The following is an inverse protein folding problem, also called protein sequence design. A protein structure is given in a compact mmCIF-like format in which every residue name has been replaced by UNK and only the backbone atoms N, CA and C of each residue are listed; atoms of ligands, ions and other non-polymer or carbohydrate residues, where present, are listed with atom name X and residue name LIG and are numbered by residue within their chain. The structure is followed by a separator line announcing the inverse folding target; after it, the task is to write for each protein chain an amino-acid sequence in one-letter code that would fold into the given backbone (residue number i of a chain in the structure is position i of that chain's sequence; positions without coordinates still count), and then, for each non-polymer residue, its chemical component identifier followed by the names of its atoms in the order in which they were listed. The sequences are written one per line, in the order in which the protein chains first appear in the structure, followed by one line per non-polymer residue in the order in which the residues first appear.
data_IF_728130976004
#
_entry.id   IF_728130976004
#
_cell.length_a   1.000
_cell.length_b   1.000
_cell.length_c   1.000
_cell.angle_alpha   90.00
_cell.angle_beta   90.00
_cell.angle_gamma   90.00
#
_symmetry.space_group_name_H-M   'P 1'
#
loop_
_entity.id
_entity.type
_entity.pdbx_description
1 polymer ?
#
# COMPACT_ATOMS: atom_id res chain seq x y z
N UNK A 1 -12.52 32.08 -3.23
CA UNK A 1 -12.49 31.33 -4.32
C UNK A 1 -12.79 32.01 -5.19
N UNK A 2 -12.18 32.21 -6.40
CA UNK A 2 -13.33 32.18 -7.71
C UNK A 2 -13.33 31.16 -8.33
N UNK A 3 -14.64 31.21 -8.79
CA UNK A 3 -15.18 29.51 -9.55
C UNK A 3 -15.40 30.28 -11.08
N UNK A 4 -15.43 29.14 -12.47
CA UNK A 4 -15.65 29.25 -13.31
C UNK A 4 -16.70 28.00 -14.00
N UNK A 5 -17.48 28.21 -14.71
CA UNK A 5 -17.87 27.04 -15.29
C UNK A 5 -17.72 26.46 -15.72
N UNK A 6 -17.58 25.11 -16.79
CA UNK A 6 -17.39 24.30 -17.76
C UNK A 6 -18.90 23.90 -18.21
N UNK A 7 -18.59 24.40 -19.71
CA UNK A 7 -19.72 23.99 -20.84
C UNK A 7 -20.48 22.64 -20.09
N UNK A 8 -21.63 22.79 -20.58
CA UNK A 8 -22.34 21.26 -20.74
C UNK A 8 -22.09 20.35 -21.69
N UNK A 9 -21.48 18.82 -21.46
CA UNK A 9 -20.95 17.62 -22.28
C UNK A 9 -21.77 16.67 -22.30
N UNK A 10 -22.15 15.73 -23.29
CA UNK A 10 -22.11 14.39 -23.25
C UNK A 10 -20.97 13.49 -23.34
N UNK A 11 -20.85 12.94 -22.17
CA UNK A 11 -19.66 12.15 -21.89
C UNK A 11 -19.88 10.63 -22.40
N UNK A 12 -18.76 10.22 -23.50
CA UNK A 12 -18.51 8.66 -23.98
C UNK A 12 -18.64 7.93 -22.84
N UNK A 13 -19.62 6.61 -23.06
CA UNK A 13 -19.57 5.72 -22.14
C UNK A 13 -18.74 4.73 -23.60
N UNK A 14 -17.44 3.92 -22.69
CA UNK A 14 -16.45 3.46 -23.42
C UNK A 14 -16.18 2.12 -23.22
N UNK A 15 -16.89 1.81 -21.49
CA UNK A 15 -17.04 0.34 -21.18
C UNK A 15 -17.86 0.26 -20.12
N UNK A 16 -18.41 -1.08 -20.25
CA UNK A 16 -19.46 -1.32 -19.36
C UNK A 16 -18.90 -2.41 -18.86
N UNK A 17 -19.35 -3.15 -17.01
CA UNK A 17 -18.40 -4.55 -16.67
C UNK A 17 -19.37 -4.87 -15.80
N UNK A 18 -19.16 -5.73 -15.27
CA UNK A 18 -19.99 -6.31 -13.67
C UNK A 18 -19.76 -5.79 -12.53
N UNK A 19 -17.83 -5.52 -12.41
CA UNK A 19 -17.48 -5.18 -11.35
C UNK A 19 -16.32 -4.58 -12.04
N UNK A 20 -16.55 -3.06 -11.32
CA UNK A 20 -15.26 -2.33 -11.62
C UNK A 20 -14.32 -1.81 -10.30
N UNK A 21 -13.16 -2.03 -10.61
CA UNK A 21 -12.48 -1.76 -9.45
C UNK A 21 -11.12 -0.79 -9.77
N UNK A 22 -11.25 0.45 -9.07
CA UNK A 22 -10.57 1.73 -9.17
C UNK A 22 -9.32 1.86 -8.24
N UNK A 23 -8.37 1.50 -9.26
CA UNK A 23 -7.22 1.92 -8.56
C UNK A 23 -5.88 0.22 -8.43
N UNK A 24 -4.90 0.13 -8.97
CA UNK A 24 -4.00 -1.10 -8.85
C UNK A 24 -3.66 -1.58 -8.17
N UNK A 25 -3.28 -0.77 -6.83
CA UNK A 25 -2.35 -1.03 -6.06
C UNK A 25 -2.60 -2.68 -5.20
N UNK A 26 -2.02 -3.17 -4.33
CA UNK A 26 -1.89 -4.07 -3.52
C UNK A 26 -3.57 -4.75 -3.23
N UNK A 27 -4.70 -3.83 -2.87
CA UNK A 27 -5.93 -3.97 -2.65
C UNK A 27 -6.82 -3.99 -4.16
N UNK A 28 -6.20 -3.43 -4.92
CA UNK A 28 -7.04 -3.57 -6.33
C UNK A 28 -7.00 -4.59 -7.33
N UNK A 29 -5.22 -4.61 -7.26
CA UNK A 29 -5.13 -6.36 -8.05
C UNK A 29 -5.66 -7.04 -7.32
N UNK A 30 -5.14 -7.69 -6.15
CA UNK A 30 -6.15 -8.91 -5.18
C UNK A 30 -7.94 -8.60 -5.71
N UNK A 31 -8.21 -7.59 -5.57
CA UNK A 31 -10.14 -7.46 -5.87
C UNK A 31 -10.84 -7.87 -7.25
N UNK A 32 -9.52 -7.31 -8.45
CA UNK A 32 -9.62 -7.84 -9.60
C UNK A 32 -9.17 -9.23 -9.76
N UNK A 33 -8.05 -9.72 -9.24
CA UNK A 33 -7.72 -11.13 -9.77
C UNK A 33 -9.13 -12.01 -8.72
N UNK A 34 -9.36 -11.52 -7.62
CA UNK A 34 -10.60 -12.17 -7.16
C UNK A 34 -11.72 -12.18 -7.68
N UNK A 35 -12.69 -11.26 -8.14
CA UNK A 35 -13.79 -11.10 -8.77
C UNK A 35 -13.85 -12.05 -9.93
N UNK A 36 -12.84 -12.00 -10.95
CA UNK A 36 -12.19 -12.56 -12.03
C UNK A 36 -12.94 -14.36 -12.11
N UNK A 37 -12.24 -14.48 -10.89
CA UNK A 37 -11.94 -15.79 -10.54
C UNK A 37 -12.99 -16.31 -9.85
N UNK A 38 -14.14 -15.62 -9.05
CA UNK A 38 -15.22 -15.84 -9.02
C UNK A 38 -16.91 -16.37 -9.94
N UNK A 39 -15.94 -15.01 -11.34
CA UNK A 39 -16.68 -15.50 -12.45
C UNK A 39 -17.48 -14.21 -12.86
N UNK A 40 -17.09 -13.07 -12.40
CA UNK A 40 -17.44 -11.56 -12.89
C UNK A 40 -16.39 -10.65 -14.13
N UNK A 41 -16.96 -10.28 -14.97
CA UNK A 41 -16.53 -9.75 -15.70
C UNK A 41 -15.82 -8.30 -14.92
N UNK A 42 -14.63 -8.27 -15.36
CA UNK A 42 -13.90 -7.48 -14.38
C UNK A 42 -12.99 -6.44 -15.25
N UNK A 43 -13.09 -4.86 -15.15
CA UNK A 43 -12.26 -3.95 -15.70
C UNK A 43 -11.37 -3.59 -14.15
N UNK A 44 -10.52 -3.22 -14.63
CA UNK A 44 -9.32 -2.78 -13.39
C UNK A 44 -8.46 -1.00 -13.92
N UNK A 45 -8.78 -0.26 -13.06
CA UNK A 45 -8.46 1.21 -13.63
C UNK A 45 -7.42 1.66 -12.53
N UNK A 46 -6.67 2.32 -13.41
CA UNK A 46 -5.30 3.07 -12.92
C UNK A 46 -5.19 4.31 -13.71
N UNK A 47 -4.67 5.66 -12.90
CA UNK A 47 -3.69 6.58 -13.35
C UNK A 47 -2.52 6.20 -13.90
N UNK A 48 -1.93 5.34 -13.64
CA UNK A 48 -0.55 5.38 -13.78
C UNK A 48 -0.28 4.11 -14.97
N UNK A 49 0.92 4.17 -15.61
CA UNK A 49 1.55 3.03 -16.58
C UNK A 49 1.59 2.18 -16.36
N UNK A 50 1.46 1.61 -15.19
CA UNK A 50 1.67 0.24 -14.81
C UNK A 50 0.96 -0.01 -13.56
N UNK A 51 0.61 -1.45 -13.39
CA UNK A 51 -0.17 -1.90 -12.20
C UNK A 51 0.83 -2.38 -11.28
N UNK A 52 0.17 -2.67 -9.96
CA UNK A 52 1.22 -2.81 -8.67
C UNK A 52 0.61 -1.56 -7.35
N UNK A 53 1.10 0.04 -7.83
CA UNK A 53 0.48 0.72 -7.32
C UNK A 53 2.09 1.12 -5.92
N UNK A 54 1.65 1.06 -4.61
CA UNK A 54 2.92 1.57 -4.00
C UNK A 54 4.02 0.07 -4.11
N UNK A 55 3.94 -0.87 -4.59
CA UNK A 55 5.11 -1.69 -4.92
C UNK A 55 5.86 -1.45 -6.33
N UNK A 56 5.16 -0.92 -6.73
CA UNK A 56 5.75 -0.39 -8.37
C UNK A 56 6.29 0.88 -8.65
N UNK A 57 5.15 1.94 -8.60
CA UNK A 57 4.47 3.36 -9.01
C UNK A 57 5.51 4.28 -7.70
N UNK A 58 5.57 3.48 -6.61
CA UNK A 58 6.21 4.39 -5.12
C UNK A 58 8.06 3.41 -5.09
N UNK A 59 7.89 2.28 -5.76
CA UNK A 59 8.88 1.59 -4.68
C UNK A 59 9.09 1.10 -3.64
N UNK A 60 7.97 0.56 -2.93
CA UNK A 60 8.13 0.10 -1.90
C UNK A 60 8.11 -1.60 -2.09
N UNK A 61 9.13 -2.17 -2.06
CA UNK A 61 9.62 -3.79 -2.52
C UNK A 61 8.98 -4.53 -1.01
N UNK A 62 9.26 -3.79 -0.13
CA UNK A 62 9.34 -5.29 1.36
C UNK A 62 7.37 -5.03 1.31
N UNK A 63 6.93 -6.41 0.35
CA UNK A 63 5.46 -6.60 0.76
C UNK A 63 4.75 -7.29 1.94
N UNK A 64 5.62 -8.17 2.89
CA UNK A 64 5.06 -8.69 3.76
C UNK A 64 6.33 -8.87 4.77
N UNK A 65 7.42 -8.04 4.79
CA UNK A 65 8.57 -7.82 5.11
C UNK A 65 8.28 -8.01 6.92
N UNK A 66 7.42 -8.07 7.58
CA UNK A 66 6.78 -8.65 9.00
C UNK A 66 7.35 -10.05 9.44
N UNK A 67 7.31 -10.45 8.06
CA UNK A 67 7.15 -12.38 7.78
C UNK A 67 8.38 -12.72 8.95
N UNK A 68 7.71 -13.35 9.95
CA UNK A 68 8.78 -14.15 11.04
C UNK A 68 8.22 -15.78 11.22
N UNK A 69 9.41 -16.78 11.71
CA UNK A 69 8.77 -18.46 11.87
C UNK A 69 6.85 -18.30 12.21
N UNK A 70 6.77 -17.94 13.32
CA UNK A 70 5.84 -17.71 13.98
C UNK A 70 4.72 -17.30 13.35
N UNK A 71 5.03 -16.42 12.43
CA UNK A 71 3.64 -15.17 11.67
C UNK A 71 2.48 -16.04 10.98
N UNK A 72 1.53 -16.10 10.96
CA UNK A 72 0.49 -16.32 10.65
C UNK A 72 -0.31 -15.45 9.99
N UNK A 73 -0.05 -15.86 8.49
CA UNK A 73 -0.79 -15.07 7.14
C UNK A 73 -2.00 -15.72 7.19
N UNK A 74 -3.12 -14.59 5.92
CA UNK A 74 -3.87 -15.26 5.66
C UNK A 74 -3.66 -15.68 4.17
N UNK A 75 -2.52 -16.17 3.37
CA UNK A 75 -2.26 -16.70 2.13
C UNK A 75 -2.99 -16.17 1.08
N UNK A 76 -3.75 -16.57 0.03
CA UNK A 76 -4.46 -16.51 -0.68
C UNK A 76 -3.62 -15.13 -2.03
N UNK A 77 -4.11 -14.30 -2.48
CA UNK A 77 -3.79 -13.56 -3.92
C UNK A 77 -2.65 -12.88 -3.15
N UNK A 78 -2.19 -12.68 -1.53
CA UNK A 78 -0.98 -12.10 -1.33
C UNK A 78 0.18 -12.71 -1.34
N UNK A 79 0.02 -13.99 -0.64
CA UNK A 79 1.01 -15.23 -1.32
C UNK A 79 1.28 -15.08 -2.87
N UNK A 80 0.90 -15.19 -3.51
CA UNK A 80 0.63 -15.56 -4.85
C UNK A 80 1.36 -14.39 -5.74
N UNK A 81 1.36 -13.01 -5.07
CA UNK A 81 2.28 -12.35 -5.82
C UNK A 81 3.12 -12.59 -5.68
N UNK A 82 4.14 -12.70 -4.33
CA UNK A 82 5.14 -13.17 -3.81
C UNK A 82 5.74 -14.42 -4.63
N UNK A 83 5.10 -15.26 -4.57
CA UNK A 83 5.10 -16.68 -5.23
C UNK A 83 6.04 -16.41 -6.37
N UNK A 84 4.95 -15.55 -7.35
CA UNK A 84 4.46 -15.62 -8.87
C UNK A 84 6.01 -14.74 -8.68
N UNK A 85 6.01 -13.78 -8.69
CA UNK A 85 7.43 -12.69 -8.21
C UNK A 85 8.71 -13.82 -8.22
N UNK A 86 8.75 -14.37 -7.20
CA UNK A 86 9.60 -15.79 -6.79
C UNK A 86 9.97 -16.14 -8.30
N UNK A 87 9.56 -16.85 -8.83
CA UNK A 87 9.32 -17.46 -9.99
C UNK A 87 9.03 -17.23 -11.39
N UNK A 88 9.24 -15.79 -11.28
CA UNK A 88 9.41 -14.81 -12.86
C UNK A 88 10.68 -14.08 -12.41
N UNK A 89 11.74 -14.23 -11.10
CA UNK A 89 13.02 -14.03 -11.08
C UNK A 89 13.03 -12.60 -10.74
N UNK A 90 11.44 -12.05 -10.22
CA UNK A 90 11.58 -10.88 -10.43
C UNK A 90 11.41 -10.49 -8.38
N UNK A 91 11.83 -11.40 -7.50
CA UNK A 91 11.99 -11.39 -6.18
C UNK A 91 13.29 -11.53 -5.42
N UNK A 92 13.71 -10.98 -4.77
CA UNK A 92 14.55 -11.32 -3.48
C UNK A 92 14.68 -11.58 -1.58
N UNK A 93 15.22 -12.60 -1.26
CA UNK A 93 15.15 -12.72 -0.21
C UNK A 93 15.17 -10.77 0.72
N UNK A 94 14.21 -11.04 1.82
CA UNK A 94 14.27 -9.44 2.41
C UNK A 94 15.21 -9.78 3.67
N UNK A 95 15.69 -8.57 3.59
CA UNK A 95 17.11 -8.32 4.38
C UNK A 95 16.54 -8.62 5.67
N UNK A 96 15.73 -8.44 6.53
CA UNK A 96 14.90 -8.58 7.98
C UNK A 96 13.46 -9.73 8.37
N UNK A 97 13.47 -10.14 7.50
CA UNK A 97 12.78 -11.32 7.42
C UNK A 97 12.22 -12.68 6.81
N UNK A 98 11.33 -13.68 6.42
CA UNK A 98 11.17 -14.49 6.07
C UNK A 98 10.30 -14.62 4.33
N UNK A 99 10.31 -13.43 4.48
CA UNK A 99 9.41 -12.82 2.71
C UNK A 99 10.94 -12.46 1.81
N UNK A 100 10.02 -11.98 0.65
CA UNK A 100 10.95 -11.27 -0.37
C UNK A 100 10.49 -10.05 -0.46
N UNK A 101 11.67 -9.43 -0.86
CA UNK A 101 10.94 -8.15 -1.62
C UNK A 101 10.65 -8.16 -3.03
N UNK A 102 9.77 -7.51 -3.25
CA UNK A 102 8.92 -7.73 -4.95
C UNK A 102 9.78 -6.44 -5.73
N UNK A 103 11.16 -7.35 -6.27
CA UNK A 103 11.34 -5.82 -7.44
C UNK A 103 10.44 -4.91 -8.08
N UNK A 104 10.05 -3.77 -8.11
CA UNK A 104 9.35 -2.78 -8.15
C UNK A 104 9.08 -2.62 -9.68
N UNK A 105 10.31 -2.89 -10.60
CA UNK A 105 10.14 -2.63 -12.18
C UNK A 105 9.86 -4.14 -12.63
N UNK A 106 10.37 -5.33 -12.06
CA UNK A 106 9.69 -6.87 -12.44
C UNK A 106 8.63 -7.01 -12.01
N UNK A 107 8.08 -7.07 -10.92
CA UNK A 107 6.47 -7.13 -10.43
C UNK A 107 5.46 -6.25 -11.38
N UNK A 108 5.85 -4.99 -12.56
CA UNK A 108 4.76 -4.65 -13.02
C UNK A 108 5.00 -5.89 -14.45
N UNK A 109 5.59 -6.91 -14.47
CA UNK A 109 5.54 -7.75 -15.71
C UNK A 109 4.43 -9.20 -14.62
N UNK A 110 4.69 -8.96 -13.56
CA UNK A 110 4.36 -10.14 -12.95
C UNK A 110 2.85 -9.98 -12.57
N UNK A 111 2.46 -8.23 -12.60
CA UNK A 111 1.14 -7.98 -12.50
C UNK A 111 0.14 -8.15 -13.57
N UNK A 112 1.42 -7.61 -14.67
CA UNK A 112 0.53 -7.95 -16.40
C UNK A 112 0.40 -8.98 -16.21
N UNK A 113 1.17 -10.08 -16.67
CA UNK A 113 0.95 -11.57 -16.37
C UNK A 113 -0.31 -12.30 -15.56
N UNK A 114 -0.30 -11.74 -14.28
CA UNK A 114 -1.77 -12.36 -13.78
C UNK A 114 -3.10 -11.36 -13.53
N UNK A 115 -3.17 -10.81 -14.29
CA UNK A 115 -4.31 -10.05 -15.21
C UNK A 115 -4.92 -10.58 -16.89
N UNK A 116 -3.74 -10.38 -17.23
CA UNK A 116 -4.14 -11.19 -18.83
C UNK A 116 -4.65 -12.96 -18.46
N UNK A 117 -4.03 -14.03 -17.08
CA UNK A 117 -4.36 -14.98 -16.56
C UNK A 117 -5.88 -15.05 -16.61
N UNK A 118 -6.13 -14.31 -15.65
CA UNK A 118 -7.06 -13.81 -15.17
C UNK A 118 -8.35 -13.60 -15.88
N UNK A 119 -8.21 -13.04 -17.34
CA UNK A 119 -9.09 -12.18 -18.21
C UNK A 119 -9.51 -11.35 -18.07
N UNK A 120 -9.38 -10.15 -16.93
CA UNK A 120 -9.52 -8.73 -16.26
C UNK A 120 -9.36 -8.01 -17.60
N UNK A 121 -10.15 -7.10 -17.51
CA UNK A 121 -9.94 -5.82 -19.11
C UNK A 121 -9.01 -4.77 -17.97
N UNK A 122 -7.54 -4.41 -18.64
CA UNK A 122 -6.82 -3.26 -17.72
C UNK A 122 -7.02 -2.03 -18.57
N UNK A 123 -7.29 -1.11 -18.04
CA UNK A 123 -7.41 0.54 -18.26
C UNK A 123 -6.27 1.53 -17.72
N UNK A 124 -5.33 1.39 -17.79
CA UNK A 124 -4.30 2.38 -17.52
C UNK A 124 -4.25 3.43 -18.49
N UNK A 125 -3.20 4.69 -17.24
CA UNK A 125 -3.77 6.07 -17.69
C UNK A 125 -4.66 7.10 -17.31
N UNK A 126 -6.08 6.37 -16.64
CA UNK A 126 -6.97 6.92 -16.71
C UNK A 126 -7.44 7.50 -15.35
N UNK A 127 -7.55 8.55 -14.71
CA UNK A 127 -7.53 9.53 -13.92
C UNK A 127 -9.16 9.02 -12.92
N UNK A 128 -9.21 8.66 -12.32
CA UNK A 128 -11.19 9.17 -11.51
C UNK A 128 -10.89 10.51 -11.34
N UNK A 129 -12.49 10.95 -11.77
CA UNK A 129 -12.79 12.47 -12.19
C UNK A 129 -14.24 12.34 -10.81
N UNK A 130 -14.73 11.68 -11.05
CA UNK A 130 -16.35 11.68 -10.34
C UNK A 130 -17.18 10.55 -10.51
N UNK A 131 -18.37 10.25 -9.75
CA UNK A 131 -18.52 8.99 -9.89
C UNK A 131 -19.70 9.10 -10.90
N UNK A 132 -20.45 8.08 -11.09
CA UNK A 132 -21.95 8.06 -11.67
C UNK A 132 -22.89 7.45 -10.82
N UNK A 133 -23.73 8.07 -10.15
CA UNK A 133 -24.98 8.00 -9.35
C UNK A 133 -25.92 7.81 -9.88
N UNK A 134 -27.30 6.53 -9.21
CA UNK A 134 -28.57 6.53 -9.20
C UNK A 134 -28.97 6.48 -8.18
N UNK A 135 -29.38 7.96 -7.69
CA UNK A 135 -29.71 8.54 -5.93
C UNK A 135 -28.66 7.98 -5.23
N UNK A 136 -29.05 6.92 -4.44
CA UNK A 136 -28.03 6.55 -3.53
C UNK A 136 -26.95 5.31 -3.87
N UNK A 137 -27.24 5.21 -4.99
CA UNK A 137 -26.48 3.53 -6.00
C UNK A 137 -25.11 4.62 -7.09
N UNK A 138 -24.16 3.81 -6.61
CA UNK A 138 -22.78 4.20 -8.00
C UNK A 138 -22.97 2.91 -9.01
N UNK A 139 -23.26 3.67 -10.26
CA UNK A 139 -23.40 2.87 -11.33
C UNK A 139 -22.42 2.80 -12.75
N UNK A 140 -20.86 3.58 -11.66
CA UNK A 140 -19.88 3.51 -12.70
C UNK A 140 -19.05 5.07 -12.40
N UNK A 141 -17.82 5.33 -13.18
CA UNK A 141 -17.12 6.44 -13.06
C UNK A 141 -17.13 6.89 -14.17
N UNK A 142 -16.47 8.59 -14.09
CA UNK A 142 -16.06 9.38 -14.91
C UNK A 142 -14.60 9.31 -14.79
N UNK A 143 -13.47 9.12 -15.78
CA UNK A 143 -12.52 9.46 -16.16
C UNK A 143 -12.08 10.74 -16.71
N UNK A 144 -10.56 10.84 -16.84
CA UNK A 144 -10.08 11.92 -17.39
C UNK A 144 -8.33 11.93 -17.86
N UNK A 145 -8.37 11.11 -19.19
CA UNK A 145 -7.14 10.97 -19.92
C UNK A 145 -6.51 12.51 -20.98
N UNK A 146 -5.76 11.81 -21.47
CA UNK A 146 -5.50 12.53 -23.06
C UNK A 146 -6.19 12.58 -24.05
N UNK A 147 -6.89 11.45 -23.85
CA UNK A 147 -8.30 11.12 -25.09
C UNK A 147 -9.81 12.28 -24.39
N UNK A 148 -9.09 12.73 -23.01
CA UNK A 148 -10.47 13.31 -22.58
C UNK A 148 -11.08 12.90 -21.44
N UNK A 149 -12.86 13.13 -21.21
CA UNK A 149 -12.97 12.68 -20.25
C UNK A 149 -14.31 11.24 -21.09
N UNK A 150 -13.89 10.16 -20.32
CA UNK A 150 -14.54 9.04 -20.58
C UNK A 150 -15.13 8.75 -19.51
N UNK A 151 -16.71 7.82 -19.90
CA UNK A 151 -17.59 7.21 -18.38
C UNK A 151 -16.97 5.48 -18.65
N UNK A 152 -17.01 4.92 -17.40
CA UNK A 152 -16.78 3.40 -17.80
C UNK A 152 -18.07 3.02 -16.42
N UNK A 153 -19.23 2.04 -16.86
CA UNK A 153 -20.16 1.87 -16.47
C UNK A 153 -19.93 0.44 -15.70
N UNK A 154 -21.24 0.03 -14.62
CA UNK A 154 -20.58 -0.94 -13.41
C UNK A 154 -21.85 -1.44 -12.95
N UNK A 155 -22.02 -2.71 -12.34
CA UNK A 155 -22.93 -3.25 -11.64
C UNK A 155 -22.43 -3.08 -10.18
N UNK A 156 -21.42 -3.26 -10.13
CA UNK A 156 -20.50 -3.03 -8.11
C UNK A 156 -19.17 -2.08 -8.27
N UNK A 157 -18.79 -0.95 -7.86
CA UNK A 157 -17.67 -1.10 -7.65
C UNK A 157 -16.73 -0.88 -6.62
N UNK A 158 -15.47 -1.32 -6.77
CA UNK A 158 -14.63 -1.42 -5.74
C UNK A 158 -13.64 -0.07 -5.68
N UNK A 159 -13.42 1.10 -4.81
CA UNK A 159 -12.65 1.98 -4.52
C UNK A 159 -11.81 1.18 -3.91
N UNK A 160 -10.51 1.11 -4.81
CA UNK A 160 -9.25 0.57 -4.60
C UNK A 160 -7.88 1.76 -4.64
N UNK A 161 -8.38 2.76 -4.60
CA UNK A 161 -7.98 4.27 -4.56
C UNK A 161 -6.82 4.55 -3.64
N UNK A 162 -6.85 4.51 -2.34
CA UNK A 162 -6.10 4.15 -1.55
C UNK A 162 -6.66 5.60 -0.48
N UNK A 163 -7.20 6.37 -1.46
CA UNK A 163 -7.33 8.00 -0.70
C UNK A 163 -8.97 7.87 -0.63
N UNK A 164 -10.02 6.82 -0.61
CA UNK A 164 -11.27 7.21 -0.71
C UNK A 164 -11.80 7.98 -1.83
N UNK A 165 -11.42 8.09 -2.57
CA UNK A 165 -11.57 9.19 -4.00
C UNK A 165 -13.11 9.31 -3.87
N UNK A 166 -13.31 7.49 -4.94
CA UNK A 166 -14.64 7.32 -5.15
C UNK A 166 -15.75 7.46 -4.09
N UNK A 167 -15.53 6.63 -3.13
CA UNK A 167 -16.13 7.21 -1.57
C UNK A 167 -16.27 8.81 -1.12
N UNK A 168 -15.39 8.98 -1.27
CA UNK A 168 -15.84 11.07 -0.66
C UNK A 168 -16.41 11.23 -1.98
N UNK A 169 -16.31 11.81 -2.79
CA UNK A 169 -17.19 12.04 -3.83
C UNK A 169 -18.24 11.50 -4.65
N UNK A 170 -18.53 10.43 -3.88
CA UNK A 170 -20.01 9.80 -4.04
C UNK A 170 -20.77 10.13 -3.11
N UNK A 171 -20.14 10.97 -1.92
CA UNK A 171 -20.98 11.58 -0.83
C UNK A 171 -21.17 10.21 0.42
N UNK A 172 -20.21 9.54 0.30
CA UNK A 172 -19.98 8.53 1.74
C UNK A 172 -19.02 9.44 2.86
N UNK A 173 -19.31 9.37 4.08
CA UNK A 173 -18.99 10.34 4.70
C UNK A 173 -17.49 9.36 5.30
N UNK A 174 -16.73 10.78 5.06
CA UNK A 174 -15.21 10.31 5.21
C UNK A 174 -14.47 11.23 6.31
N UNK A 175 -13.53 10.37 7.02
CA UNK A 175 -12.68 11.10 8.10
C UNK A 175 -11.36 11.44 7.20
N UNK A 176 -10.44 12.67 7.75
CA UNK A 176 -8.86 12.65 7.25
C UNK A 176 -8.39 13.71 8.43
N UNK A 177 -7.33 12.34 8.91
CA UNK A 177 -6.43 13.25 10.06
C UNK A 177 -5.92 14.51 9.45
N UNK A 178 -5.85 15.34 10.96
CA UNK A 178 -5.15 16.43 10.71
C UNK A 178 -3.69 16.26 10.16
N UNK A 179 -3.45 17.34 9.44
CA UNK A 179 -2.14 17.19 8.66
C UNK A 179 -0.76 17.29 9.41
N UNK A 180 -0.65 17.47 10.70
CA UNK A 180 0.06 17.64 11.33
C UNK A 180 0.49 16.10 12.11
N UNK A 181 -1.34 15.40 12.59
CA UNK A 181 -0.98 13.81 12.77
C UNK A 181 -1.03 13.10 11.66
N UNK A 182 -0.81 12.98 10.90
CA UNK A 182 -0.73 12.38 9.75
C UNK A 182 0.80 11.53 9.56
N UNK A 183 0.75 10.64 8.86
CA UNK A 183 2.02 9.67 9.09
C UNK A 183 2.71 10.62 7.79
N UNK A 184 3.82 10.81 8.23
CA UNK A 184 5.31 11.20 7.08
C UNK A 184 4.76 10.43 5.56
N UNK A 185 4.91 10.99 4.58
CA UNK A 185 5.22 10.34 3.84
C UNK A 185 6.41 10.15 3.12
N UNK A 186 6.83 9.16 2.49
CA UNK A 186 7.69 8.79 2.15
C UNK A 186 8.26 8.94 0.32
N UNK A 187 9.95 9.03 0.05
CA UNK A 187 10.44 9.31 -1.55
C UNK A 187 11.13 8.02 -1.28
N UNK A 188 10.79 7.25 -2.08
CA UNK A 188 11.79 6.05 -1.91
C UNK A 188 12.96 6.10 -3.36
N UNK A 189 13.52 5.71 -3.09
CA UNK A 189 14.78 5.90 -4.24
C UNK A 189 15.65 4.28 -4.47
N UNK A 190 16.16 3.63 -5.43
CA UNK A 190 17.29 2.96 -5.52
C UNK A 190 18.67 3.39 -6.00
N UNK A 191 19.73 2.61 -5.79
CA UNK A 191 21.00 3.18 -6.02
C UNK A 191 21.46 2.24 -6.84
N UNK A 192 22.62 2.35 -7.51
CA UNK A 192 23.43 1.29 -8.45
C UNK A 192 24.80 1.45 -7.96
N UNK A 193 26.17 0.69 -8.26
CA UNK A 193 27.47 0.69 -8.33
C UNK A 193 27.86 0.51 -6.82
N UNK A 194 26.86 -0.77 -5.82
CA UNK A 194 27.39 -0.78 -4.79
C UNK A 194 28.17 -1.91 -4.99
N UNK A 195 28.99 -1.66 -4.21
CA UNK A 195 29.91 -2.80 -3.65
C UNK A 195 29.70 -3.98 -2.68
N UNK A 196 28.63 -4.93 -3.10
CA UNK A 196 27.53 -5.55 -2.03
C UNK A 196 28.41 -6.00 -1.15
N UNK A 197 29.87 -6.76 -1.53
CA UNK A 197 30.55 -7.46 -0.30
C UNK A 197 31.00 -6.30 0.77
N UNK A 198 31.71 -5.48 0.29
CA UNK A 198 31.85 -4.57 1.53
C UNK A 198 30.77 -3.94 2.63
N UNK A 199 29.70 -3.35 1.48
CA UNK A 199 28.90 -3.22 2.13
C UNK A 199 27.87 -4.20 3.35
N UNK A 200 27.58 -5.09 2.89
CA UNK A 200 27.24 -6.48 3.72
C UNK A 200 28.19 -6.47 5.32
N UNK A 201 29.78 -6.96 4.47
CA UNK A 201 30.82 -6.74 6.20
C UNK A 201 30.21 -5.93 6.35
N UNK A 202 30.39 -3.81 6.34
CA UNK A 202 30.30 -2.94 7.46
C UNK A 202 28.59 -3.46 8.13
N UNK A 203 27.55 -3.63 7.30
CA UNK A 203 26.38 -3.90 8.29
C UNK A 203 26.45 -5.26 9.14
N UNK A 204 27.52 -6.24 8.84
CA UNK A 204 27.57 -7.04 9.81
C UNK A 204 28.69 -6.93 10.64
N UNK A 205 29.14 -5.65 10.80
CA UNK A 205 30.67 -5.32 11.36
C UNK A 205 29.85 -4.20 12.75
N UNK A 206 28.65 -3.77 12.41
CA UNK A 206 27.79 -2.91 13.31
C UNK A 206 26.51 -3.62 13.04
N UNK A 207 25.98 -4.14 13.62
CA UNK A 207 24.48 -4.48 13.38
C UNK A 207 23.58 -3.44 14.22
N UNK A 208 22.66 -3.38 13.15
CA UNK A 208 21.46 -2.89 13.89
C UNK A 208 20.13 -3.05 14.57
N UNK A 209 19.58 -2.98 15.58
CA UNK A 209 18.46 -3.41 15.78
C UNK A 209 16.95 -2.67 16.15
N UNK A 210 15.73 -3.03 16.16
CA UNK A 210 14.60 -2.47 15.63
C UNK A 210 14.82 -0.99 17.47
N UNK A 211 15.40 -1.94 18.54
CA UNK A 211 15.70 -0.55 19.51
C UNK A 211 16.37 0.84 19.31
N UNK A 212 16.91 0.30 18.20
CA UNK A 212 18.01 1.52 17.56
C UNK A 212 16.95 2.31 16.43
N UNK A 213 15.86 2.59 16.58
CA UNK A 213 15.14 3.13 15.21
C UNK A 213 14.67 4.17 16.48
N UNK A 214 14.76 3.93 18.05
CA UNK A 214 14.60 4.98 19.25
C UNK A 214 15.66 5.43 19.45
N UNK A 215 15.48 7.21 19.35
CA UNK A 215 16.59 7.52 20.46
C UNK A 215 17.53 9.05 19.37
N UNK A 216 16.34 8.99 17.97
CA UNK A 216 17.04 9.82 16.89
C UNK A 216 16.76 11.22 17.29
N UNK A 217 15.91 11.67 18.41
CA UNK A 217 15.21 13.06 18.76
C UNK A 217 13.52 12.97 18.31
N UNK A 218 13.51 12.08 16.82
CA UNK A 218 12.22 12.40 16.09
C UNK A 218 11.30 11.13 16.36
N UNK A 219 12.04 9.86 16.48
CA UNK A 219 11.43 8.62 16.31
C UNK A 219 11.27 8.06 17.45
N UNK A 220 10.08 8.35 18.15
CA UNK A 220 9.95 7.68 19.77
C UNK A 220 8.91 6.39 19.40
N UNK A 221 9.87 5.20 19.49
CA UNK A 221 8.65 3.95 18.74
C UNK A 221 8.90 3.31 20.08
N UNK A 222 7.17 2.77 20.20
CA UNK A 222 6.94 2.16 21.06
C UNK A 222 6.76 0.79 20.30
N UNK A 223 7.53 -0.28 20.76
CA UNK A 223 7.66 -1.56 20.94
C UNK A 223 7.13 -2.53 21.94
N UNK A 224 6.76 -3.93 22.02
CA UNK A 224 6.44 -4.74 23.28
C UNK A 224 7.60 -4.91 23.62
N UNK A 225 8.19 -5.12 22.72
CA UNK A 225 9.77 -5.49 23.68
C UNK A 225 10.40 -6.63 23.94
N UNK A 226 9.41 -7.51 22.85
CA UNK A 226 9.97 -8.71 21.82
C UNK A 226 10.99 -8.76 20.67
N UNK A 227 10.24 -7.44 20.14
CA UNK A 227 11.12 -6.59 19.03
C UNK A 227 12.80 -6.42 19.22
N UNK A 228 13.04 -5.90 20.02
CA UNK A 228 14.13 -4.78 20.47
C UNK A 228 15.21 -5.05 20.03
N UNK A 229 15.75 -6.35 20.07
CA UNK A 229 16.87 -7.10 19.92
C UNK A 229 17.00 -7.77 18.98
N UNK A 230 15.81 -7.63 17.92
CA UNK A 230 16.06 -8.26 16.55
C UNK A 230 16.94 -7.55 15.51
N UNK A 231 17.32 -7.84 14.75
CA UNK A 231 18.15 -7.19 13.35
C UNK A 231 17.16 -6.68 12.43
N UNK A 232 17.68 -5.57 12.34
CA UNK A 232 16.93 -4.54 11.47
C UNK A 232 17.90 -3.92 9.88
N UNK A 233 17.86 -3.16 9.09
CA UNK A 233 18.45 -3.37 8.08
C UNK A 233 17.94 -1.43 8.19
N UNK A 234 18.41 -0.74 9.49
CA UNK A 234 18.32 0.84 9.80
C UNK A 234 19.69 1.39 9.55
N UNK A 235 19.66 1.83 8.99
CA UNK A 235 20.89 2.99 8.55
C UNK A 235 20.95 4.10 9.12
N UNK A 236 21.46 5.05 9.89
CA UNK A 236 21.62 6.53 10.48
C UNK A 236 22.77 6.92 10.79
N UNK A 237 23.63 6.03 11.11
CA UNK A 237 25.08 6.60 11.51
C UNK A 237 25.79 7.36 10.46
N UNK A 238 25.57 6.91 9.11
CA UNK A 238 26.45 7.64 8.15
C UNK A 238 25.79 8.67 7.87
N UNK A 239 24.27 9.35 8.07
CA UNK A 239 23.77 10.46 8.41
C UNK A 239 23.87 11.66 9.28
N UNK A 240 24.05 10.71 10.59
CA UNK A 240 24.76 11.48 11.90
C UNK A 240 26.22 12.31 11.44
N UNK A 241 27.12 11.49 10.96
CA UNK A 241 28.28 11.77 10.62
C UNK A 241 28.09 12.85 9.65
N UNK A 242 27.24 12.76 8.50
CA UNK A 242 27.16 14.16 7.87
C UNK A 242 26.69 15.13 8.18
N UNK A 243 26.01 15.10 9.34
CA UNK A 243 25.39 16.16 10.19
C UNK A 243 26.70 16.96 10.63
N UNK A 244 27.16 16.26 11.51
CA UNK A 244 28.49 16.65 12.26
C UNK A 244 29.78 17.12 11.62
N UNK A 245 29.30 17.10 9.96
CA UNK A 245 30.88 17.45 9.19
C UNK A 245 30.16 18.21 8.82
N UNK A 246 28.83 19.09 8.49
CA UNK A 246 28.17 20.32 7.97
C UNK A 246 27.47 19.76 6.27
N UNK A 247 27.80 18.67 5.97
CA UNK A 247 27.26 17.87 4.71
C UNK A 247 25.66 18.03 4.60
N UNK A 248 24.95 17.56 5.69
CA UNK A 248 23.76 17.62 6.26
C UNK A 248 23.45 18.86 6.84
N UNK A 249 22.67 19.90 6.65
CA UNK A 249 22.26 20.27 7.58
C UNK A 249 21.22 20.23 8.86
N UNK A 250 21.83 20.56 10.17
CA UNK A 250 21.37 19.84 11.01
C UNK A 250 19.85 19.98 11.59
N UNK A 251 19.61 20.92 10.83
CA UNK A 251 17.87 20.59 11.31
C UNK A 251 17.07 19.15 10.48
N UNK A 252 17.86 18.36 9.63
CA UNK A 252 17.31 17.45 8.42
C UNK A 252 17.61 16.05 9.40
N UNK A 253 17.76 16.35 10.74
CA UNK A 253 17.60 14.73 11.57
C UNK A 253 17.01 13.42 11.06
N UNK A 254 15.93 14.01 10.21
CA UNK A 254 15.04 12.76 9.78
C UNK A 254 15.30 12.17 8.74
N UNK A 255 16.41 12.17 8.27
CA UNK A 255 16.98 11.24 6.93
C UNK A 255 17.68 10.02 7.85
N UNK A 256 16.94 9.39 7.69
CA UNK A 256 17.52 7.29 8.73
C UNK A 256 16.14 6.56 8.09
N UNK A 257 16.61 5.68 8.20
CA UNK A 257 15.60 4.45 7.86
C UNK A 257 16.14 2.86 7.08
N UNK A 258 15.27 2.27 6.66
CA UNK A 258 15.85 0.95 6.26
C UNK A 258 16.50 0.92 4.75
N UNK A 259 17.03 -0.01 4.40
CA UNK A 259 17.41 -0.69 3.14
C UNK A 259 16.76 -1.76 2.81
N UNK A 260 16.50 -2.28 1.39
CA UNK A 260 15.75 -3.64 1.55
C UNK A 260 16.88 -4.62 0.36
N UNK A 261 16.67 -4.45 -0.59
CA UNK A 261 17.14 -5.46 -1.57
C UNK A 261 18.57 -5.21 -2.03
N UNK A 262 19.48 -5.92 -1.92
CA UNK A 262 20.84 -6.18 -2.29
C UNK A 262 21.20 -6.77 -3.69
N UNK A 263 21.24 -6.44 -4.74
CA UNK A 263 22.03 -7.05 -6.25
C UNK A 263 23.24 -7.84 -6.12
N UNK A 264 23.25 -8.84 -6.67
CA UNK A 264 25.08 -9.22 -7.21
C UNK A 264 25.25 -8.43 -8.24
N UNK A 265 24.24 -7.75 -8.92
CA UNK A 265 24.80 -6.29 -10.00
C UNK A 265 25.03 -5.50 -9.03
N UNK A 266 25.27 -4.84 -7.87
CA UNK A 266 25.47 -3.97 -7.30
C UNK A 266 24.63 -2.79 -7.09
N UNK A 267 23.27 -2.88 -7.08
CA UNK A 267 22.03 -2.25 -7.22
C UNK A 267 21.18 -2.52 -5.49
N UNK A 268 21.60 -1.35 -5.07
CA UNK A 268 20.42 -1.57 -3.77
C UNK A 268 19.21 -0.86 -3.92
N UNK A 269 18.11 -1.52 -3.84
CA UNK A 269 17.32 -1.35 -3.94
C UNK A 269 16.25 -0.71 -2.60
N UNK A 270 14.95 -0.28 -2.88
CA UNK A 270 13.93 -0.24 -1.75
C UNK A 270 15.00 0.76 -0.42
N UNK A 271 15.77 1.91 -0.80
CA UNK A 271 15.49 2.97 0.34
C UNK A 271 14.85 3.99 0.81
N UNK A 272 14.12 3.56 2.02
CA UNK A 272 13.34 4.09 2.79
C UNK A 272 13.79 4.84 3.79
N UNK A 273 14.86 6.01 3.32
CA UNK A 273 14.97 6.70 4.22
C UNK A 273 14.84 8.24 4.60
N UNK A 274 14.05 8.93 3.47
CA UNK A 274 13.25 10.07 3.31
C UNK A 274 12.02 10.22 3.85
N UNK A 275 11.74 10.23 5.30
CA UNK A 275 10.14 10.69 5.87
C UNK A 275 9.94 12.38 5.98
N UNK A 276 9.04 12.29 5.60
CA UNK A 276 8.50 14.19 5.25
C UNK A 276 7.33 14.48 6.01
N UNK A 277 7.09 14.98 7.50
CA UNK A 277 5.69 15.33 7.47
C UNK A 277 5.15 16.16 7.14
N UNK A 278 3.90 16.19 7.49
CA UNK A 278 2.34 17.64 6.77
C UNK A 278 2.72 17.01 5.27
N UNK A 279 2.95 16.24 4.78
CA UNK A 279 2.59 15.95 3.56
C UNK A 279 1.18 15.66 3.37
N UNK A 280 -0.39 16.44 2.50
CA UNK A 280 -1.44 15.67 2.56
C UNK A 280 -1.27 15.49 0.98
N UNK A 281 -1.61 13.75 1.22
CA UNK A 281 -2.00 13.26 -0.18
C UNK A 281 -3.34 13.80 -1.00
N UNK A 282 -3.75 14.48 -0.47
CA UNK A 282 -4.97 15.02 -0.94
C UNK A 282 -5.17 16.09 -1.77
N UNK A 283 -3.55 16.75 -0.96
CA UNK A 283 -3.24 18.47 -2.25
C UNK A 283 -2.00 18.47 -2.76
N UNK A 284 -2.91 18.52 -4.01
CA UNK A 284 -1.44 18.02 -4.97
C UNK A 284 -0.42 19.45 -4.94
N UNK A 285 -0.49 20.60 -4.27
CA UNK A 285 0.60 21.40 -3.97
C UNK A 285 1.39 21.22 -3.06
N UNK A 286 0.91 20.73 -1.87
CA UNK A 286 2.02 19.99 -0.81
C UNK A 286 2.58 18.75 -1.20
N UNK A 287 2.40 17.95 -2.41
CA UNK A 287 2.57 16.61 -3.03
C UNK A 287 3.75 17.47 -3.68
N UNK A 288 3.61 18.41 -4.49
CA UNK A 288 4.60 18.71 -5.45
C UNK A 288 5.60 19.30 -4.39
N UNK A 289 5.56 19.95 -3.15
CA UNK A 289 5.93 20.58 -2.51
C UNK A 289 7.27 19.12 -1.98
N UNK A 290 6.50 17.99 -1.13
CA UNK A 290 6.85 16.84 -0.93
C UNK A 290 7.82 15.75 -2.08
N UNK A 291 7.52 15.94 -3.09
CA UNK A 291 8.41 15.90 -4.38
C UNK A 291 9.67 16.29 -4.17
N UNK A 292 9.32 17.88 -4.62
CA UNK A 292 11.01 18.38 -4.66
C UNK A 292 11.51 18.38 -3.53
N UNK A 293 11.13 18.39 -2.17
CA UNK A 293 12.04 18.42 -1.36
C UNK A 293 12.76 16.87 -0.68
N UNK A 294 11.64 16.04 -1.37
CA UNK A 294 12.38 14.34 -0.83
C UNK A 294 13.41 14.44 -1.88
N UNK A 295 12.97 14.63 -3.05
CA UNK A 295 14.34 14.18 -4.26
C UNK A 295 15.78 15.14 -3.69
N UNK A 296 15.47 16.43 -3.14
CA UNK A 296 16.81 17.16 -2.59
C UNK A 296 16.89 16.37 -1.56
N UNK A 297 16.76 15.85 -0.59
CA UNK A 297 17.16 15.30 0.81
C UNK A 297 17.53 14.01 0.43
N UNK A 298 17.40 13.06 -0.69
CA UNK A 298 17.40 11.84 -0.95
C UNK A 298 19.48 12.14 -1.91
N UNK A 299 19.39 12.78 -2.98
CA UNK A 299 20.68 13.28 -2.86
C UNK A 299 21.79 13.55 -1.63
N UNK A 300 21.12 14.24 -0.48
CA UNK A 300 22.03 14.34 0.41
C UNK A 300 22.07 13.06 1.05
N UNK A 301 21.30 12.08 0.76
CA UNK A 301 21.52 10.61 1.67
C UNK A 301 22.76 10.37 0.85
N UNK A 302 22.49 10.41 -0.42
CA UNK A 302 23.13 9.41 -1.32
C UNK A 302 24.42 10.10 -1.18
N UNK A 303 25.03 11.33 -0.87
CA UNK A 303 26.48 11.87 -0.65
C UNK A 303 27.02 11.22 0.63
N UNK A 304 25.93 11.15 1.90
CA UNK A 304 26.00 10.62 3.09
C UNK A 304 27.02 9.21 2.87
N UNK A 305 26.16 8.12 2.27
CA UNK A 305 26.65 7.00 2.08
C UNK A 305 27.76 6.81 1.29
N UNK A 306 28.08 7.73 0.54
CA UNK A 306 29.12 7.79 -0.60
C UNK A 306 30.74 7.49 0.45
N UNK A 307 29.90 8.71 1.18
CA UNK A 307 31.62 8.85 2.32
C UNK A 307 31.50 8.20 3.37
N UNK A 308 30.73 7.46 4.06
CA UNK A 308 30.49 6.80 5.19
C UNK A 308 30.31 5.27 5.53
N UNK A 309 29.33 5.19 4.56
CA UNK A 309 28.57 3.56 4.21
C UNK A 309 29.74 2.51 3.22
N UNK A 310 30.39 1.87 3.90
CA UNK A 310 31.33 0.72 3.39
C UNK A 310 30.50 0.25 2.07
N UNK A 311 31.32 0.07 0.74
CA UNK A 311 30.46 0.01 -0.11
C UNK A 311 29.75 0.43 -0.85
N UNK A 312 29.46 1.59 -0.44
CA UNK A 312 28.64 2.78 -1.07
C UNK A 312 29.34 4.30 -1.81
N UNK A 313 30.79 3.81 -1.96
CA UNK A 313 32.06 4.70 -2.24
C UNK A 313 31.71 5.14 -4.12
N UNK A 314 31.07 4.58 -4.60
CA UNK A 314 30.63 4.34 -6.26
C UNK A 314 29.06 4.61 -6.47
N UNK A 315 28.56 4.61 -5.34
CA UNK A 315 26.47 4.40 -5.21
C UNK A 315 26.41 6.03 -5.91
N UNK A 316 25.31 5.79 -7.33
CA UNK A 316 24.51 6.52 -7.38
C UNK A 316 23.35 6.45 -7.54
N UNK A 317 22.40 7.39 -8.01
CA UNK A 317 21.04 7.62 -7.85
C UNK A 317 20.48 6.03 -8.78
N UNK A 318 19.90 5.40 -9.40
CA UNK A 318 19.34 4.43 -10.25
C UNK A 318 18.56 5.19 -10.57
N UNK A 319 17.28 5.22 -9.53
CA UNK A 319 15.92 5.91 -10.41
C UNK A 319 15.38 6.64 -8.79
N UNK A 320 14.25 7.05 -8.82
CA UNK A 320 13.16 7.47 -7.99
C UNK A 320 12.22 6.89 -8.33
N UNK A 321 11.34 6.27 -7.26
CA UNK A 321 9.70 5.95 -7.58
C UNK A 321 9.08 6.76 -8.82
N UNK A 322 8.43 6.64 -9.55
CA UNK A 322 7.89 7.57 -9.84
C UNK A 322 6.50 8.65 -9.32
N UNK A 323 5.66 7.85 -8.29
CA UNK A 323 5.43 9.32 -7.03
C UNK A 323 5.75 8.86 -5.40
N UNK A 324 5.59 9.93 -4.53
CA UNK A 324 5.69 9.71 -3.46
C UNK A 324 5.39 9.08 -2.86
N UNK A 325 5.55 8.04 -2.01
CA UNK A 325 4.45 7.29 -0.76
C UNK A 325 3.72 7.99 -0.13
N UNK A 326 2.09 7.80 0.06
CA UNK A 326 1.27 8.41 0.52
C UNK A 326 0.73 7.34 1.89
N UNK A 327 1.01 7.56 3.15
CA UNK A 327 0.53 6.71 3.92
C UNK A 327 -0.91 7.06 4.24
N UNK A 328 -0.93 7.86 4.87
CA UNK A 328 -2.72 8.20 5.38
C UNK A 328 -3.40 9.51 4.48
N UNK A 329 -4.48 9.53 4.42
CA UNK A 329 -5.56 10.56 3.92
C UNK A 329 -7.21 10.25 4.71
N UNK A 330 -7.48 9.88 3.58
CA UNK A 330 -9.17 9.99 3.84
C UNK A 330 -9.65 8.41 4.09
N UNK A 331 -10.32 8.13 5.55
CA UNK A 331 -10.75 6.94 5.68
C UNK A 331 -12.63 7.27 5.10
N UNK A 332 -13.26 5.62 5.32
CA UNK A 332 -14.46 5.85 4.99
C UNK A 332 -14.95 5.94 6.93
N UNK A 333 -15.85 6.30 7.04
CA UNK A 333 -16.67 6.24 8.46
C UNK A 333 -17.51 5.01 8.05
N UNK A 334 -17.52 3.73 7.66
CA UNK A 334 -17.53 2.59 7.49
C UNK A 334 -18.62 1.93 8.21
N UNK A 335 -19.59 0.75 7.84
CA UNK A 335 -20.76 0.19 8.80
C UNK A 335 -19.96 -0.03 10.20
N UNK A 336 -18.78 -0.80 10.25
CA UNK A 336 -17.79 -1.12 11.16
C UNK A 336 -16.23 -0.03 11.22
N UNK A 337 -16.18 0.34 12.15
CA UNK A 337 -14.64 0.89 11.96
C UNK A 337 -14.14 0.06 12.86
N UNK A 338 -12.95 -0.59 12.56
CA UNK A 338 -11.98 -1.29 13.26
C UNK A 338 -11.34 -0.32 14.36
N UNK A 339 -10.97 -0.80 15.61
CA UNK A 339 -10.20 -0.16 16.83
C UNK A 339 -8.95 -0.70 17.15
N UNK A 340 -8.35 0.19 18.14
CA UNK A 340 -6.53 -0.35 18.36
C UNK A 340 -7.10 -1.91 19.49
N UNK A 341 -8.49 -1.80 20.06
CA UNK A 341 -8.68 -2.99 20.40
C UNK A 341 -8.57 -4.30 19.67
N UNK A 342 -8.72 -4.30 18.71
CA UNK A 342 -9.19 -5.14 17.54
C UNK A 342 -8.10 -5.81 17.17
N UNK A 343 -6.93 -4.78 16.93
CA UNK A 343 -5.64 -4.65 16.14
C UNK A 343 -4.31 -5.33 17.41
N UNK A 344 -4.66 -4.83 18.61
CA UNK A 344 -3.87 -5.38 19.69
C UNK A 344 -4.44 -6.47 20.73
N UNK A 345 -5.36 -6.84 20.56
CA UNK A 345 -6.28 -7.83 21.21
C UNK A 345 -7.22 -8.84 20.07
N UNK A 346 -6.68 -9.24 18.38
CA UNK A 346 -6.98 -9.88 17.97
C UNK A 346 -8.54 -10.35 18.21
N UNK A 347 -9.01 -8.97 17.51
CA UNK A 347 -10.35 -8.72 17.26
C UNK A 347 -10.92 -9.88 16.20
N UNK A 348 -11.97 -10.57 16.57
CA UNK A 348 -12.67 -11.97 15.98
C UNK A 348 -14.24 -11.35 15.42
N UNK A 349 -14.41 -11.41 14.41
CA UNK A 349 -15.68 -11.01 13.60
C UNK A 349 -16.13 -12.76 13.17
N UNK A 350 -17.52 -12.38 12.90
CA UNK A 350 -18.27 -13.83 12.41
C UNK A 350 -18.05 -13.67 10.69
N UNK A 351 -17.93 -12.10 10.71
CA UNK A 351 -18.07 -11.59 8.80
C UNK A 351 -16.88 -11.51 8.41
N UNK A 352 -15.80 -12.17 8.76
CA UNK A 352 -14.39 -11.88 8.60
C UNK A 352 -14.11 -12.24 6.96
N UNK A 353 -13.25 -11.20 6.08
CA UNK A 353 -13.13 -11.53 4.96
C UNK A 353 -11.02 -12.52 5.04
N UNK A 354 -10.77 -12.09 6.21
CA UNK A 354 -9.31 -12.82 6.39
C UNK A 354 -8.98 -12.48 7.25
N UNK A 355 -7.52 -12.96 7.90
CA UNK A 355 -6.86 -12.50 8.62
C UNK A 355 -5.46 -11.81 8.74
N UNK A 356 -5.13 -10.75 9.78
CA UNK A 356 -3.56 -10.47 9.71
C UNK A 356 -3.51 -10.49 10.66
N UNK A 357 -1.79 -10.68 10.41
CA UNK A 357 -0.67 -11.18 11.85
C UNK A 357 -0.96 -9.78 12.35
N UNK A 358 -0.39 -9.44 14.05
CA UNK A 358 -0.31 -8.38 14.84
C UNK A 358 0.99 -7.38 14.31
N UNK A 359 0.78 -7.36 13.49
CA UNK A 359 1.81 -6.40 12.70
C UNK A 359 1.49 -4.74 12.67
N UNK A 360 1.78 -3.87 13.63
CA UNK A 360 1.49 -2.65 13.79
C UNK A 360 2.85 -2.14 13.45
N UNK A 361 2.54 -0.87 12.22
CA UNK A 361 3.89 -0.33 11.95
C UNK A 361 3.37 1.16 11.91
N UNK A 362 3.27 2.67 12.35
CA UNK A 362 3.24 3.81 12.07
C UNK A 362 2.76 4.64 13.74
N UNK A 363 2.54 5.54 13.45
CA UNK A 363 2.32 6.58 14.21
C UNK A 363 3.24 6.43 15.67
N UNK A 364 4.20 5.98 15.30
CA UNK A 364 5.44 5.72 16.54
C UNK A 364 5.03 4.34 17.19
N UNK A 365 4.35 3.67 16.90
CA UNK A 365 4.24 1.75 16.65
C UNK A 365 4.70 1.46 16.44
N UNK A 366 5.26 0.24 16.86
CA UNK A 366 5.87 -0.84 15.94
C UNK A 366 5.75 -2.26 16.91
N UNK A 367 5.10 -3.29 16.47
CA UNK A 367 5.01 -4.56 16.64
C UNK A 367 4.80 -5.40 15.64
N UNK A 368 5.79 -6.61 15.95
CA UNK A 368 5.93 -7.64 14.91
C UNK A 368 5.54 -8.95 15.35
N UNK A 369 4.94 -9.81 14.32
CA UNK A 369 3.83 -10.70 14.43
C UNK A 369 4.63 -11.96 14.35
N UNK A 370 5.72 -11.61 15.53
CA UNK A 370 6.55 -13.17 16.78
C UNK A 370 5.83 -14.11 16.84
N UNK A 371 4.88 -14.10 18.08
CA UNK A 371 3.58 -15.08 18.53
C UNK A 371 2.59 -15.86 17.90
N UNK A 372 2.32 -16.06 16.35
CA UNK A 372 1.05 -16.57 15.83
C UNK A 372 -0.11 -15.51 15.69
N UNK A 373 0.04 -14.73 16.80
CA UNK A 373 -1.22 -13.85 17.45
C UNK A 373 -1.67 -13.18 15.81
N UNK A 374 -2.94 -13.29 15.28
CA UNK A 374 -3.59 -12.27 14.56
C UNK A 374 -5.06 -12.20 14.74
N UNK A 375 -5.47 -10.69 13.51
CA UNK A 375 -6.98 -10.22 14.04
C UNK A 375 -7.79 -10.95 12.91
N UNK A 376 -8.68 -10.52 12.69
CA UNK A 376 -9.78 -10.95 11.42
C UNK A 376 -9.72 -9.18 11.28
N UNK A 377 -9.76 -9.21 9.76
CA UNK A 377 -10.68 -8.55 9.30
C UNK A 377 -12.28 -8.26 8.81
N UNK A 378 -13.14 -7.42 9.54
CA UNK A 378 -13.83 -7.68 9.10
C UNK A 378 -14.85 -6.97 7.81
N UNK A 379 -15.43 -7.57 7.09
CA UNK A 379 -16.25 -7.11 5.30
C UNK A 379 -17.05 -5.83 5.80
N UNK A 380 -17.80 -5.52 7.12
CA UNK A 380 -18.28 -4.83 7.16
C UNK A 380 -17.46 -3.71 7.53
N UNK A 381 -16.11 -3.45 7.64
CA UNK A 381 -14.97 -2.56 7.47
C UNK A 381 -14.97 -1.64 6.07
N UNK A 382 -15.11 -2.30 5.40
CA UNK A 382 -14.92 -2.17 3.98
C UNK A 382 -16.47 -1.35 2.54
N UNK A 383 -17.55 -1.48 4.18
CA UNK A 383 -18.82 -0.94 3.36
C UNK A 383 -18.79 0.52 4.27
N UNK A 384 -18.99 1.29 2.74
CA UNK A 384 -19.07 3.01 3.29
C UNK A 384 -21.07 2.96 3.53
N UNK A 385 -20.92 4.23 4.76
CA UNK A 385 -22.42 4.30 4.45
C UNK A 385 -23.17 5.30 3.65
N UNK A 386 -24.02 4.82 3.32
CA UNK A 386 -25.29 5.96 2.46
C UNK A 386 -25.17 5.39 1.09
N UNK A 387 -24.17 4.65 0.32
CA UNK A 387 -23.83 4.67 -0.54
C UNK A 387 -24.01 3.08 -1.29
N UNK A 388 -24.62 2.47 -2.13
CA UNK A 388 -24.86 1.19 -2.62
C UNK A 388 -23.95 0.82 -3.87
N UNK A 389 -23.80 -0.34 -3.95
CA UNK A 389 -22.98 -0.68 -5.08
C UNK A 389 -21.40 -0.44 -4.90
N UNK A 390 -21.05 0.05 -3.86
CA UNK A 390 -19.78 0.63 -3.57
C UNK A 390 -18.96 -0.32 -2.22
N UNK A 391 -17.94 -1.22 -2.46
CA UNK A 391 -17.08 -1.35 -1.28
C UNK A 391 -15.46 -0.72 -1.84
N UNK A 392 -15.00 -0.51 -0.50
CA UNK A 392 -13.71 0.07 -0.14
C UNK A 392 -12.71 -0.51 0.32
N UNK A 393 -11.48 -0.83 -0.29
CA UNK A 393 -10.68 -1.74 0.17
C UNK A 393 -9.52 -1.55 0.13
N UNK A 394 -8.23 -1.65 0.90
CA UNK A 394 -6.83 -1.27 1.01
C UNK A 394 -7.33 -0.36 2.28
N UNK A 395 -6.12 0.71 2.82
CA UNK A 395 -5.32 2.26 3.43
C UNK A 395 -7.13 2.82 3.50
N UNK A 396 -7.57 3.26 3.02
CA UNK A 396 -8.91 3.91 3.04
C UNK A 396 -10.26 3.27 3.67
N UNK A 397 -10.54 1.49 4.04
CA UNK A 397 -11.44 1.24 4.66
C UNK A 397 -11.69 1.62 6.35
N UNK A 398 -12.49 1.95 6.86
CA UNK A 398 -13.08 2.34 8.21
C UNK A 398 -12.15 1.37 9.32
N UNK A 399 -11.13 2.90 9.97
CA UNK A 399 -10.49 1.99 11.07
C UNK A 399 -10.34 3.09 12.11
N UNK A 400 -9.95 3.18 13.38
CA UNK A 400 -9.34 4.26 14.01
C UNK A 400 -7.74 4.73 13.40
N UNK A 401 -6.89 5.44 14.03
CA UNK A 401 -5.63 5.73 14.58
C UNK A 401 -4.98 4.67 14.38
N UNK A 402 -4.69 3.61 15.68
CA UNK A 402 -4.23 2.65 15.83
C UNK A 402 -3.94 1.13 14.70
N UNK A 403 -5.08 1.11 14.65
CA UNK A 403 -6.13 -0.04 13.57
C UNK A 403 -5.54 0.32 12.47
N UNK A 404 -5.65 1.61 11.57
CA UNK A 404 -5.00 2.22 10.23
C UNK A 404 -3.72 1.79 10.30
N UNK A 405 -2.56 2.19 11.58
CA UNK A 405 -1.54 1.76 10.96
C UNK A 405 -0.95 -0.40 11.27
N UNK A 406 -2.32 -0.90 11.41
CA UNK A 406 -2.11 -1.85 11.21
C UNK A 406 -2.61 -2.27 9.92
N UNK A 407 -3.64 -2.19 9.09
CA UNK A 407 -4.27 -2.29 7.83
C UNK A 407 -4.30 -1.78 6.68
N UNK A 408 -3.35 -0.76 6.90
CA UNK A 408 -2.90 0.00 5.65
C UNK A 408 -1.94 -0.69 5.10
N UNK A 409 -1.02 -1.51 5.92
CA UNK A 409 -0.01 -2.67 5.36
C UNK A 409 -0.33 -3.20 4.07
N UNK A 410 0.80 -3.18 2.66
CA UNK A 410 -0.21 -3.68 1.68
C UNK A 410 -0.47 -5.27 1.54
N UNK A 411 0.04 -6.09 2.83
CA UNK A 411 -0.68 -7.19 2.54
C UNK A 411 -2.25 -7.75 3.45
N UNK A 412 -2.28 -6.66 3.98
CA UNK A 412 -3.38 -6.46 4.50
C UNK A 412 -4.51 -6.43 3.50
N UNK A 413 -3.97 -5.06 2.66
CA UNK A 413 -4.84 -4.12 1.53
C UNK A 413 -5.30 -5.48 0.49
N UNK A 414 -4.14 -6.20 0.54
CA UNK A 414 -4.39 -7.86 -0.53
C UNK A 414 -5.59 -8.59 0.25
N UNK A 415 -5.34 -8.30 1.30
CA UNK A 415 -6.65 -9.56 2.25
C UNK A 415 -8.09 -8.76 1.87
N UNK A 416 -7.90 -7.26 1.77
CA UNK A 416 -9.41 -6.29 2.07
C UNK A 416 -9.49 -6.48 0.18
N UNK A 417 -8.57 -6.53 -0.73
CA UNK A 417 -8.81 -6.65 -1.66
C UNK A 417 -9.33 -7.77 -2.39
N UNK A 418 -8.88 -8.72 -2.05
CA UNK A 418 -9.65 -9.93 -2.55
C UNK A 418 -10.93 -10.51 -1.47
N UNK A 419 -10.91 -10.00 -0.34
CA UNK A 419 -12.61 -9.86 -0.03
C UNK A 419 -13.97 -9.09 -0.67
N UNK A 420 -13.27 -8.06 -1.17
CA UNK A 420 -14.58 -6.87 -1.84
C UNK A 420 -14.76 -7.93 -3.04
N UNK A 421 -13.47 -8.16 -3.93
CA UNK A 421 -13.57 -8.91 -4.88
C UNK A 421 -14.63 -9.68 -5.18
N UNK A 422 -14.41 -11.12 -4.38
CA UNK A 422 -15.31 -11.93 -4.00
C UNK A 422 -17.13 -11.67 -3.62
N UNK A 423 -16.66 -10.48 -2.89
CA UNK A 423 -18.35 -10.34 -2.15
C UNK A 423 -18.62 -9.67 -3.17
N UNK A 424 -18.29 -8.79 -4.09
CA UNK A 424 -18.95 -7.82 -5.41
C UNK A 424 -19.32 -9.38 -6.10
N UNK A 425 -18.22 -10.12 -7.00
CA UNK A 425 -18.92 -10.95 -7.66
C UNK A 425 -20.14 -11.73 -7.24
N UNK A 426 -19.98 -12.61 -6.01
CA UNK A 426 -21.12 -13.17 -4.85
C UNK A 426 -22.61 -12.55 -4.94
N UNK A 427 -22.14 -11.26 -4.90
CA UNK A 427 -23.68 -9.83 -4.78
C UNK A 427 -24.22 -10.08 -6.10
N UNK A 428 -23.50 -10.19 -7.22
CA UNK A 428 -24.02 -9.67 -8.30
C UNK A 428 -25.15 -11.20 -8.21
N UNK A 429 -24.01 -12.34 -8.45
CA UNK A 429 -24.57 -13.80 -9.00
C UNK A 429 -25.90 -13.79 -7.93
N UNK A 430 -25.81 -13.59 -6.42
CA UNK A 430 -26.91 -14.03 -5.72
C UNK A 430 -28.33 -12.42 -5.66
N UNK A 431 -28.05 -11.81 -6.05
CA UNK A 431 -28.72 -10.81 -6.58
C UNK A 431 -28.96 -10.21 -5.22
N UNK A 432 -27.96 -9.88 -4.31
CA UNK A 432 -28.09 -9.35 -3.09
C UNK A 432 -27.31 -8.00 -3.33
N UNK A 433 -28.05 -6.84 -2.03
CA UNK A 433 -27.22 -5.80 -1.94
C UNK A 433 -26.14 -6.02 -0.93
N UNK A 434 -24.94 -5.73 -1.58
CA UNK A 434 -23.64 -5.27 -0.71
C UNK A 434 -24.00 -5.75 1.22
N UNK A 435 -24.56 -5.18 1.39
CA UNK A 435 -25.01 -4.52 2.99
C UNK A 435 -25.68 -5.62 3.49
N UNK A 436 -26.30 -6.53 2.58
CA UNK A 436 -26.94 -7.73 2.79
C UNK A 436 -26.64 -9.02 2.15
N UNK A 437 -25.51 -9.33 2.11
CA UNK A 437 -24.80 -10.40 1.15
C UNK A 437 -24.42 -11.18 2.34
N UNK A 438 -25.23 -12.44 2.14
CA UNK A 438 -24.59 -13.65 3.01
C UNK A 438 -23.41 -14.19 2.95
N UNK A 439 -22.85 -13.92 3.97
CA UNK A 439 -21.03 -14.54 4.25
C UNK A 439 -20.54 -15.75 3.85
N UNK A 440 -21.35 -16.49 4.19
CA UNK A 440 -21.24 -18.26 4.08
C UNK A 440 -20.83 -18.32 2.68
N UNK A 441 -21.28 -18.51 1.68
CA UNK A 441 -20.78 -18.79 0.24
C UNK A 441 -19.11 -17.69 0.00
N UNK A 442 -19.49 -16.40 0.50
CA UNK A 442 -17.84 -15.52 0.54
C UNK A 442 -16.91 -16.39 0.96
N UNK A 443 -17.09 -16.69 2.00
CA UNK A 443 -16.25 -17.62 3.04
C UNK A 443 -15.99 -19.38 2.41
N UNK A 444 -16.66 -19.69 1.86
CA UNK A 444 -16.37 -21.18 0.89
C UNK A 444 -15.56 -20.41 -0.25
N UNK A 445 -15.79 -19.39 -0.65
CA UNK A 445 -15.28 -19.25 -1.95
C UNK A 445 -14.14 -18.33 -1.75
N UNK A 446 -13.68 -17.88 -0.49
CA UNK A 446 -12.06 -17.31 0.08
C UNK A 446 -11.43 -18.60 0.49
N UNK A 447 -11.95 -19.63 1.07
CA UNK A 447 -11.33 -21.08 1.23
C UNK A 447 -10.81 -21.73 -0.05
N UNK A 448 -11.92 -21.47 -0.92
CA UNK A 448 -11.30 -22.09 -2.08
C UNK A 448 -10.26 -21.18 -3.16
N UNK A 449 -9.89 -19.84 -2.98
CA UNK A 449 -8.98 -19.19 -3.64
C UNK A 449 -7.85 -18.95 -2.39
N UNK A 450 -7.99 -20.25 -1.73
CA UNK A 450 -6.36 -20.10 -0.98
C UNK A 450 -6.25 -19.42 0.46
N UNK A 451 -7.34 -18.36 1.30
CA UNK A 451 -7.42 -17.67 2.29
C UNK A 451 -8.18 -18.46 4.01
N UNK A 452 -7.20 -18.11 3.78
CA UNK A 452 -6.95 -18.30 6.00
C UNK A 452 -8.18 -17.20 6.11
N UNK A 453 -8.91 -17.62 7.06
CA UNK A 453 -10.09 -17.33 7.80
C UNK A 453 -10.37 -17.68 9.50
N UNK A 454 -9.46 -18.42 9.42
CA UNK A 454 -9.32 -19.24 10.63
C UNK A 454 -8.64 -19.75 11.34
#
# INVERSE_FOLDING_TARGET
MQTIQEPARQIPVVHSTDVLVVGSGPAGLAAALAAARAGAEVSLVDRFGCMGGNITAVGVEGFAWYRHEQTVEAGGIGMEFETRAKEMGAAVPESQSLSYELDSEGFKLVADKLIEEAGVHPMLHRQFVAPIMDVDRITGIITESKAGREAILAKVVIDATGDADVAHRAGAPTHKTAREDMMAASVMFHLAGVDKRAFIEGVKADPQTYKDWGGGGEWNIETSGKEDDMYSPFVHKPFQQAIDQGLIPAHLNTIAGTWGAMHDTGELTYMNLIHLAEIDGTDPDSMTRGEIEGRRQSMLAIEALRRFMPGCENARLRNFGMTIGIRDTRKIDAVYNMTEDDARHQGRFEDTIGIYPEFIDGYGILILPTTGRYMHIPYRSMLPKGIRGLLVAGRSHGADRVAHAATRNMACCAVMGQGAGIAAALSLKSNQDLDKLNLAPVHKELARQGVRIR
#
